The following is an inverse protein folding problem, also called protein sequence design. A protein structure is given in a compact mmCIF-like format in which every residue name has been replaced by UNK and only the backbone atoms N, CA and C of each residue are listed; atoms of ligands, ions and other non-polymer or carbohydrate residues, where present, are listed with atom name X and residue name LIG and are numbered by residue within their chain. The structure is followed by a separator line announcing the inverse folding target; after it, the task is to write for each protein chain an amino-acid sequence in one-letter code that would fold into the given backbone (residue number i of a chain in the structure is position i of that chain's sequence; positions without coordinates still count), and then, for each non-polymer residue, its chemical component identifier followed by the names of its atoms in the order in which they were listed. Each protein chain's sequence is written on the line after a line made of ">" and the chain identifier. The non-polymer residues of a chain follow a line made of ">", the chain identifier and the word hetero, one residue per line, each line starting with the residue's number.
data_IF_703356757737
#
_entry.id   IF_703356757737
#
_cell.length_a   1.000
_cell.length_b   1.000
_cell.length_c   1.000
_cell.angle_alpha   90.00
_cell.angle_beta   90.00
_cell.angle_gamma   90.00
#
_symmetry.space_group_name_H-M   'P 1'
#
loop_
_entity.id
_entity.type
_entity.pdbx_description
1 polymer ?
#
# COMPACT_ATOMS: atom_id res chain seq x y z
N UNK A 1 -17.24 -6.60 -2.90
CA UNK A 1 -17.19 -4.87 -3.58
C UNK A 1 -17.75 -4.60 -5.47
N UNK A 2 -16.41 -5.22 -5.72
CA UNK A 2 -15.96 -4.44 -7.48
C UNK A 2 -17.56 -5.78 -7.72
N UNK A 3 -18.36 -6.71 -7.33
CA UNK A 3 -18.98 -8.04 -8.23
C UNK A 3 -20.61 -7.03 -8.35
N UNK A 4 -20.82 -6.31 -7.35
CA UNK A 4 -21.70 -5.08 -7.05
C UNK A 4 -21.79 -4.10 -8.19
N UNK A 5 -20.81 -3.56 -8.41
CA UNK A 5 -20.44 -2.19 -9.17
C UNK A 5 -20.56 -2.48 -10.28
N UNK A 6 -19.88 -4.07 -10.71
CA UNK A 6 -20.04 -4.78 -11.97
C UNK A 6 -21.72 -5.18 -12.39
N UNK A 7 -22.46 -5.50 -11.54
CA UNK A 7 -24.27 -6.14 -11.90
C UNK A 7 -24.72 -4.50 -12.38
N UNK A 8 -24.17 -3.23 -11.57
CA UNK A 8 -24.62 -1.51 -12.02
C UNK A 8 -23.99 -1.05 -13.35
N UNK A 9 -23.03 -1.81 -14.15
CA UNK A 9 -22.29 -1.92 -15.16
C UNK A 9 -21.44 -0.91 -15.58
N UNK A 10 -20.61 -1.27 -14.23
CA UNK A 10 -19.42 -0.79 -13.80
C UNK A 10 -18.08 -1.52 -14.38
N UNK A 11 -17.58 -1.26 -15.71
CA UNK A 11 -16.41 -2.24 -15.99
C UNK A 11 -14.75 -1.92 -15.82
N UNK A 12 -13.84 -2.51 -15.33
CA UNK A 12 -12.79 -2.64 -15.06
C UNK A 12 -12.46 -2.84 -16.40
N UNK A 13 -11.01 -1.16 -16.72
CA UNK A 13 -10.53 -1.70 -17.69
C UNK A 13 -8.71 -1.55 -17.11
N UNK A 14 -7.77 -2.40 -18.17
CA UNK A 14 -6.52 -2.79 -17.57
C UNK A 14 -5.37 -1.50 -18.05
N UNK A 15 -6.09 -0.34 -19.17
CA UNK A 15 -4.98 0.08 -19.94
C UNK A 15 -6.53 1.78 -20.20
N UNK A 16 -5.43 3.00 -20.16
CA UNK A 16 -6.34 4.12 -20.72
C UNK A 16 -7.15 4.06 -22.38
N UNK A 17 -6.06 2.95 -23.05
CA UNK A 17 -6.60 3.00 -24.15
C UNK A 17 -8.00 2.59 -24.44
N UNK A 18 -8.04 1.26 -23.23
CA UNK A 18 -9.33 0.67 -23.41
C UNK A 18 -11.08 1.49 -23.16
N UNK A 19 -10.80 3.50 -22.93
CA UNK A 19 -11.62 4.29 -22.46
C UNK A 19 -12.21 4.82 -23.59
N UNK A 20 -13.48 4.94 -24.14
CA UNK A 20 -14.03 5.30 -25.04
C UNK A 20 -14.74 6.33 -25.21
N UNK A 21 -14.29 7.09 -26.32
CA UNK A 21 -15.11 8.87 -26.41
C UNK A 21 -16.90 8.68 -25.38
N UNK A 22 -16.88 9.45 -24.54
CA UNK A 22 -18.11 10.24 -23.87
C UNK A 22 -18.28 9.06 -22.84
N UNK A 23 -17.55 8.52 -22.04
CA UNK A 23 -17.48 7.25 -20.87
C UNK A 23 -17.02 7.79 -19.48
N UNK A 24 -17.69 7.74 -18.52
CA UNK A 24 -16.77 8.23 -17.47
C UNK A 24 -15.77 6.94 -16.59
N UNK A 25 -14.02 7.85 -16.56
CA UNK A 25 -13.36 6.81 -15.84
C UNK A 25 -13.13 7.10 -14.64
N UNK A 26 -13.12 5.71 -13.69
CA UNK A 26 -12.94 6.23 -12.62
C UNK A 26 -11.59 6.07 -11.71
N UNK A 27 -11.19 6.85 -11.39
CA UNK A 27 -9.53 6.24 -10.36
C UNK A 27 -10.02 5.95 -9.48
N UNK A 28 -9.35 4.54 -9.04
CA UNK A 28 -9.24 4.40 -7.65
C UNK A 28 -8.77 5.24 -6.62
N UNK A 29 -8.84 4.19 -5.08
CA UNK A 29 -8.50 4.70 -4.08
C UNK A 29 -7.02 4.83 -4.34
N UNK A 30 -6.27 3.64 -4.73
CA UNK A 30 -5.08 3.85 -4.85
C UNK A 30 -4.11 4.72 -5.81
N UNK A 31 -4.68 5.56 -6.63
CA UNK A 31 -4.49 5.97 -7.47
C UNK A 31 -3.47 5.40 -8.72
N UNK A 32 -3.00 6.47 -9.94
CA UNK A 32 -2.44 5.88 -11.34
C UNK A 32 -0.87 6.80 -11.51
N UNK A 33 -0.33 6.22 -11.79
CA UNK A 33 1.05 6.70 -12.26
C UNK A 33 0.42 8.42 -13.48
N UNK A 34 1.41 9.29 -13.26
CA UNK A 34 0.92 10.34 -14.09
C UNK A 34 0.67 10.20 -15.45
N UNK A 35 1.28 9.46 -16.00
CA UNK A 35 1.16 9.13 -17.76
C UNK A 35 -0.03 8.63 -18.05
N UNK A 36 -0.62 8.11 -16.68
CA UNK A 36 -2.07 7.67 -17.19
C UNK A 36 -3.22 8.77 -16.86
N UNK A 37 -3.14 9.63 -15.95
CA UNK A 37 -3.49 11.03 -16.35
C UNK A 37 -3.51 11.60 -17.59
N UNK A 38 -2.12 11.82 -18.24
CA UNK A 38 -1.77 13.04 -19.69
C UNK A 38 -2.96 11.86 -20.41
N UNK A 39 -2.72 10.60 -20.55
CA UNK A 39 -3.60 9.83 -21.76
C UNK A 39 -5.48 9.54 -21.44
N UNK A 40 -5.84 9.65 -20.30
CA UNK A 40 -6.94 10.35 -20.01
C UNK A 40 -7.46 11.38 -20.65
N UNK A 41 -6.40 12.29 -20.39
CA UNK A 41 -6.71 14.13 -20.59
C UNK A 41 -7.16 13.96 -22.12
N UNK A 42 -5.83 13.08 -23.14
CA UNK A 42 -6.16 13.10 -24.40
C UNK A 42 -7.18 12.44 -24.48
N UNK A 43 -8.29 12.25 -24.15
CA UNK A 43 -9.33 11.36 -24.49
C UNK A 43 -10.39 12.13 -24.13
N UNK A 44 -11.94 11.56 -25.31
CA UNK A 44 -12.65 12.82 -24.76
C UNK A 44 -14.04 12.03 -23.83
N UNK A 45 -13.47 12.16 -22.86
CA UNK A 45 -13.90 10.85 -21.23
C UNK A 45 -13.92 11.85 -20.58
N UNK A 46 -14.91 11.65 -19.01
CA UNK A 46 -14.99 12.41 -17.90
C UNK A 46 -14.20 11.66 -17.24
N UNK A 47 -13.20 12.16 -16.12
CA UNK A 47 -12.37 11.75 -15.38
C UNK A 47 -13.24 12.05 -13.82
N UNK A 48 -13.31 11.33 -13.09
CA UNK A 48 -13.37 10.96 -11.62
C UNK A 48 -12.05 10.47 -11.03
N UNK A 49 -11.24 11.43 -10.13
CA UNK A 49 -10.85 10.88 -9.07
C UNK A 49 -11.57 10.72 -8.32
N UNK A 50 -10.98 9.29 -7.97
CA UNK A 50 -11.47 9.00 -6.36
C UNK A 50 -10.24 8.58 -5.74
N UNK A 51 -8.59 8.85 -6.03
CA UNK A 51 -7.35 8.54 -5.38
C UNK A 51 -7.83 9.34 -4.16
N UNK A 52 -7.69 8.26 -2.83
CA UNK A 52 -7.69 8.66 -1.54
C UNK A 52 -6.32 10.37 -0.97
N UNK A 53 -6.56 10.81 -0.74
CA UNK A 53 -5.90 12.06 -0.39
C UNK A 53 -4.45 12.06 0.22
N UNK A 54 -4.61 11.04 1.13
CA UNK A 54 -3.48 10.39 1.28
C UNK A 54 -2.04 9.96 0.53
N UNK A 55 -2.47 9.28 -0.36
CA UNK A 55 -2.16 8.61 -1.51
C UNK A 55 -1.57 10.14 -2.40
N UNK A 56 -2.87 11.32 -2.75
CA UNK A 56 -1.92 12.25 -3.73
C UNK A 56 -1.29 13.12 -3.21
N UNK A 57 -0.90 12.77 -1.75
CA UNK A 57 0.50 13.52 -0.57
C UNK A 57 1.50 13.03 -1.07
N UNK A 58 1.78 11.34 -1.18
CA UNK A 58 3.04 11.23 -0.94
C UNK A 58 3.15 10.78 -2.66
N UNK A 59 2.65 11.02 -4.09
CA UNK A 59 2.62 11.16 -5.19
C UNK A 59 3.35 12.96 -5.49
N UNK A 60 2.77 13.56 -4.00
CA UNK A 60 3.51 15.04 -4.36
C UNK A 60 4.42 15.31 -3.78
N UNK A 61 4.71 14.43 -2.98
CA UNK A 61 6.75 14.10 -1.74
C UNK A 61 7.60 13.55 -2.88
N UNK A 62 7.23 12.54 -3.55
CA UNK A 62 8.28 11.89 -4.28
C UNK A 62 8.61 13.01 -5.51
N UNK A 63 7.41 13.17 -6.43
CA UNK A 63 7.56 14.61 -7.41
C UNK A 63 8.61 15.84 -6.84
N UNK A 64 8.37 16.11 -5.62
CA UNK A 64 8.95 17.33 -5.36
C UNK A 64 10.16 17.18 -4.86
N UNK A 65 10.98 15.57 -4.29
CA UNK A 65 11.77 15.30 -4.12
C UNK A 65 13.02 15.19 -5.79
N UNK A 66 12.22 14.43 -6.39
CA UNK A 66 13.03 14.76 -7.53
C UNK A 66 13.56 16.06 -8.01
N UNK A 67 12.27 16.69 -8.02
CA UNK A 67 12.95 18.32 -8.38
C UNK A 67 13.80 18.98 -7.75
N UNK A 68 14.13 18.34 -6.32
CA UNK A 68 15.00 18.94 -5.55
C UNK A 68 16.64 18.20 -5.60
N UNK A 69 16.57 16.86 -6.65
CA UNK A 69 17.67 16.27 -6.72
C UNK A 69 17.59 15.12 -5.87
N UNK A 70 16.71 15.17 -5.01
CA UNK A 70 16.91 14.28 -4.09
C UNK A 70 16.31 12.72 -4.68
N UNK A 71 17.15 11.44 -4.58
CA UNK A 71 16.29 9.75 -4.79
C UNK A 71 15.21 10.08 -4.15
N UNK A 72 14.05 9.37 -4.42
CA UNK A 72 12.95 9.19 -4.01
C UNK A 72 13.15 7.62 -3.71
N UNK A 73 13.09 7.01 -2.54
CA UNK A 73 12.57 5.49 -2.15
C UNK A 73 11.55 5.32 -1.20
N UNK A 74 11.06 4.02 -2.17
CA UNK A 74 9.30 3.82 -1.55
C UNK A 74 9.26 2.47 -1.02
N UNK A 75 8.92 2.57 0.02
CA UNK A 75 9.29 1.14 1.00
C UNK A 75 7.83 0.64 0.76
N UNK A 76 7.52 -0.07 0.34
CA UNK A 76 6.01 -1.21 -0.28
C UNK A 76 6.24 -2.38 -0.88
N UNK A 77 5.31 -3.19 -1.48
CA UNK A 77 5.19 -3.81 -2.37
C UNK A 77 5.24 -3.52 -3.44
N UNK A 78 6.34 -3.56 -4.74
CA UNK A 78 6.41 -3.19 -5.63
C UNK A 78 5.29 -3.65 -6.79
N UNK A 79 4.95 -4.92 -7.12
CA UNK A 79 3.44 -5.05 -7.97
C UNK A 79 1.91 -4.28 -7.36
N UNK A 80 2.05 -3.61 -6.38
CA UNK A 80 1.03 -3.26 -5.55
C UNK A 80 0.59 -1.78 -6.41
N UNK A 81 -0.56 -1.72 -6.63
CA UNK A 81 -1.42 -0.73 -7.73
C UNK A 81 -0.69 0.96 -6.82
N UNK A 82 -0.82 0.92 -5.62
CA UNK A 82 -0.66 2.11 -5.31
C UNK A 82 1.24 2.74 -5.12
N UNK A 83 2.02 1.70 -4.69
CA UNK A 83 2.99 2.07 -5.09
C UNK A 83 3.88 2.25 -6.80
N UNK A 84 2.87 1.19 -7.49
CA UNK A 84 2.87 1.59 -9.25
C UNK A 84 2.72 2.99 -9.25
N UNK A 85 1.36 3.43 -9.00
CA UNK A 85 1.07 5.10 -8.62
C UNK A 85 1.85 5.58 -8.18
N UNK A 86 2.55 5.57 -7.21
CA UNK A 86 3.96 6.47 -6.85
C UNK A 86 4.89 6.64 -7.05
N UNK A 87 5.44 5.53 -7.86
CA UNK A 87 6.78 5.50 -8.57
C UNK A 87 6.61 6.23 -9.76
N UNK A 88 5.07 5.86 -10.59
CA UNK A 88 4.69 6.51 -11.33
C UNK A 88 4.79 8.27 -11.20
N UNK A 89 5.13 8.96 -10.20
CA UNK A 89 5.11 10.13 -10.10
C UNK A 89 6.64 10.88 -10.02
N UNK A 90 7.46 10.13 -9.93
CA UNK A 90 8.85 10.42 -10.62
C UNK A 90 9.33 9.13 -11.77
N UNK A 91 10.81 9.97 -12.50
CA UNK A 91 11.11 9.14 -13.26
C UNK A 91 12.35 8.73 -12.81
N UNK A 92 12.91 8.76 -11.57
CA UNK A 92 14.01 8.12 -10.75
C UNK A 92 13.66 7.62 -9.36
N UNK A 93 13.16 6.74 -9.54
CA UNK A 93 12.54 6.15 -7.81
C UNK A 93 13.68 4.67 -7.41
N UNK A 94 13.36 4.20 -6.36
CA UNK A 94 13.66 3.06 -6.12
C UNK A 94 12.54 2.73 -4.87
N UNK A 95 12.07 0.80 -5.30
CA UNK A 95 10.91 0.91 -4.87
C UNK A 95 11.52 -0.57 -3.55
N UNK A 96 11.60 -1.05 -2.56
CA UNK A 96 12.08 -2.38 -1.63
C UNK A 96 10.56 -2.43 -1.12
N UNK A 97 10.89 -3.53 -1.13
CA UNK A 97 9.47 -4.54 -0.19
C UNK A 97 9.56 -4.82 1.47
N UNK A 98 11.00 -4.59 2.04
CA UNK A 98 12.01 -4.99 2.89
C UNK A 98 12.83 -4.65 3.31
N UNK A 99 12.75 -4.22 4.79
CA UNK A 99 14.58 -3.98 5.21
C UNK A 99 16.10 -5.16 4.83
N UNK A 100 15.49 -6.17 4.19
CA UNK A 100 16.73 -6.88 3.28
C UNK A 100 17.21 -6.06 2.04
N UNK A 101 15.83 -6.03 1.22
CA UNK A 101 16.20 -5.75 -0.04
C UNK A 101 17.04 -4.22 0.06
N UNK A 102 16.51 -3.43 0.86
CA UNK A 102 17.00 -1.98 0.73
C UNK A 102 18.39 -2.02 1.44
N UNK A 103 19.23 -3.02 2.39
CA UNK A 103 20.31 -2.97 2.52
C UNK A 103 21.08 -3.44 1.59
N UNK A 104 20.70 -4.77 0.90
CA UNK A 104 21.25 -5.05 -0.62
C UNK A 104 21.47 -4.44 -1.75
N UNK A 105 20.71 -3.34 -1.81
CA UNK A 105 20.77 -2.47 -2.67
C UNK A 105 21.89 -1.43 -1.89
N UNK A 106 21.79 -0.86 -0.91
CA UNK A 106 22.78 -0.06 -0.24
C UNK A 106 23.93 -0.06 0.09
N UNK A 107 24.35 -1.59 -0.01
CA UNK A 107 25.56 -2.25 -0.44
C UNK A 107 26.43 -2.32 -1.16
N UNK A 108 26.03 -2.20 -2.30
CA UNK A 108 26.43 -1.80 -3.83
C UNK A 108 27.39 -0.49 -3.77
N UNK A 109 28.37 -1.10 -4.88
CA UNK A 109 29.18 -0.17 -5.29
C UNK A 109 28.53 1.62 -5.51
N UNK A 110 27.54 1.74 -5.98
CA UNK A 110 27.00 3.01 -6.56
C UNK A 110 26.15 3.11 -5.06
N UNK A 111 26.79 2.98 -3.93
CA UNK A 111 25.59 3.22 -2.94
C UNK A 111 25.52 4.87 -2.58
N UNK A 112 24.48 5.62 -2.43
CA UNK A 112 24.25 6.80 -2.86
C UNK A 112 24.28 7.78 -1.22
N UNK A 113 25.11 7.18 -0.24
CA UNK A 113 25.41 7.59 0.71
C UNK A 113 25.55 8.83 1.15
N UNK A 114 25.77 9.59 -0.01
CA UNK A 114 26.10 11.09 0.15
C UNK A 114 24.89 11.96 -0.38
N UNK A 115 24.39 11.32 -0.98
CA UNK A 115 23.16 11.67 -1.86
C UNK A 115 21.80 12.17 -1.29
N UNK A 116 21.02 13.30 -2.11
CA UNK A 116 19.91 13.73 -0.85
C UNK A 116 19.02 12.58 -1.66
N UNK A 117 18.29 12.23 0.42
CA UNK A 117 17.43 10.87 -0.15
C UNK A 117 15.70 11.52 0.29
N UNK A 118 15.17 10.89 -0.41
CA UNK A 118 13.49 11.17 0.24
C UNK A 118 12.63 9.94 0.18
N UNK A 119 12.52 9.44 1.49
CA UNK A 119 12.12 8.02 1.75
C UNK A 119 10.45 8.26 2.14
N UNK A 120 9.26 7.66 1.48
CA UNK A 120 7.55 7.51 1.91
C UNK A 120 7.79 6.03 2.17
N UNK A 121 6.73 5.51 2.65
CA UNK A 121 6.09 4.49 2.80
C UNK A 121 4.76 4.23 2.01
N UNK A 122 4.65 2.92 1.29
CA UNK A 122 2.72 3.06 1.01
C UNK A 122 1.90 2.82 2.35
N UNK A 123 1.08 3.36 2.13
CA UNK A 123 -0.17 3.95 2.99
C UNK A 123 -0.62 3.24 4.12
N UNK A 124 -1.06 1.68 3.67
CA UNK A 124 -1.15 0.72 4.23
C UNK A 124 0.31 -0.60 4.81
N UNK A 125 1.25 0.36 4.62
CA UNK A 125 2.23 -0.84 5.86
C UNK A 125 2.33 -0.55 7.49
N UNK A 126 3.42 -1.54 7.43
CA UNK A 126 3.29 -2.13 8.82
C UNK A 126 4.18 -1.38 9.82
N UNK A 127 3.64 -0.47 10.69
CA UNK A 127 4.54 0.25 11.64
C UNK A 127 5.92 -0.15 11.66
N UNK A 128 6.28 -1.72 12.25
CA UNK A 128 7.23 -2.29 12.08
C UNK A 128 8.62 -2.42 11.32
N UNK A 129 8.17 -2.78 10.07
CA UNK A 129 8.65 -2.22 8.59
C UNK A 129 9.11 -0.95 8.70
N UNK A 130 8.06 -0.67 8.39
CA UNK A 130 8.80 1.13 8.09
C UNK A 130 9.81 1.80 9.29
N UNK A 131 9.48 1.79 10.70
CA UNK A 131 10.80 1.88 11.58
C UNK A 131 11.89 0.76 11.36
N UNK A 132 12.09 0.06 11.16
CA UNK A 132 13.02 -0.96 10.57
C UNK A 132 13.87 -0.10 9.51
N UNK A 133 13.17 0.22 8.70
CA UNK A 133 13.82 0.11 7.34
C UNK A 133 14.50 1.94 7.57
N UNK A 134 13.63 2.65 8.46
CA UNK A 134 13.65 4.21 8.55
C UNK A 134 15.68 4.12 9.55
N UNK A 135 15.32 3.12 10.83
CA UNK A 135 16.75 3.01 11.64
C UNK A 135 17.46 2.69 11.01
N UNK A 136 17.60 1.87 9.82
CA UNK A 136 18.49 1.57 8.76
C UNK A 136 18.99 2.64 7.84
N UNK A 137 18.53 3.31 7.29
CA UNK A 137 18.25 4.40 6.34
C UNK A 137 18.80 5.73 7.09
N UNK A 138 18.65 6.40 8.23
CA UNK A 138 19.27 6.62 9.15
C UNK A 138 20.74 6.57 9.74
N UNK A 139 21.07 5.55 9.36
CA UNK A 139 22.61 5.26 9.59
C UNK A 139 23.61 5.11 8.50
N UNK A 140 22.76 4.91 6.97
CA UNK A 140 23.62 4.41 5.98
C UNK A 140 23.16 5.66 5.14
N UNK A 141 22.22 6.88 5.31
CA UNK A 141 22.51 7.62 4.06
C UNK A 141 22.43 9.35 4.95
N UNK A 142 23.75 9.92 4.59
CA UNK A 142 23.92 11.27 5.52
C UNK A 142 22.57 12.20 4.96
N UNK A 143 22.57 12.30 3.83
CA UNK A 143 21.15 13.70 3.85
C UNK A 143 19.95 13.01 3.50
N UNK A 144 19.08 11.93 4.47
CA UNK A 144 18.25 11.24 4.52
C UNK A 144 16.68 12.52 5.01
N UNK A 145 15.78 12.48 4.31
CA UNK A 145 14.77 12.73 4.42
C UNK A 145 13.62 11.79 4.46
N UNK A 146 12.65 11.72 5.36
CA UNK A 146 11.58 10.65 5.16
C UNK A 146 10.43 10.77 5.69
N UNK A 147 9.48 10.61 5.35
CA UNK A 147 7.75 10.77 5.58
C UNK A 147 6.89 9.42 5.84
N UNK A 148 6.62 9.71 7.48
CA UNK A 148 5.74 8.94 7.48
C UNK A 148 4.47 9.15 6.73
N UNK A 149 3.90 7.91 5.83
CA UNK A 149 3.32 8.33 4.85
C UNK A 149 2.24 6.73 5.22
N UNK A 150 2.40 6.09 6.04
CA UNK A 150 1.49 5.16 6.93
C UNK A 150 0.12 6.11 7.23
N UNK A 151 -1.06 5.71 6.67
CA UNK A 151 -2.39 6.58 6.84
C UNK A 151 -2.72 5.76 8.49
N UNK A 152 -3.07 7.05 8.94
CA UNK A 152 -3.41 6.49 10.40
C UNK A 152 -5.21 5.68 10.64
N UNK A 153 -5.96 5.53 9.63
CA UNK A 153 -6.99 4.24 9.39
C UNK A 153 -5.90 2.79 9.58
N UNK A 154 -5.14 2.75 8.77
CA UNK A 154 -4.14 1.87 9.05
C UNK A 154 -3.65 1.55 10.54
N UNK A 155 -3.02 2.39 10.84
CA UNK A 155 -2.29 2.48 12.43
C UNK A 155 -3.38 1.94 13.44
N UNK A 156 -4.90 2.50 13.18
CA UNK A 156 -5.67 2.14 14.24
C UNK A 156 -5.99 0.99 13.86
N UNK A 157 -6.43 0.45 12.90
CA UNK A 157 -7.05 -0.95 12.39
C UNK A 157 -5.72 -2.07 13.17
N UNK A 158 -3.78 -1.80 12.74
CA UNK A 158 -3.52 -2.70 12.78
C UNK A 158 -3.61 -2.69 14.71
N UNK A 159 -3.19 -1.49 15.70
CA UNK A 159 -3.27 -1.13 16.68
C UNK A 159 -4.37 -2.14 17.44
N UNK A 160 -5.58 -1.92 16.81
CA UNK A 160 -6.54 -2.93 17.34
C UNK A 160 -6.50 -4.16 17.36
N UNK A 161 -6.31 -5.10 15.93
CA UNK A 161 -5.85 -5.96 15.46
C UNK A 161 -4.77 -6.77 16.50
N UNK A 162 -4.14 -5.88 16.78
CA UNK A 162 -3.32 -6.82 17.95
C UNK A 162 -3.57 -6.53 19.04
N UNK A 163 -4.21 -5.66 19.63
CA UNK A 163 -4.56 -5.83 21.39
C UNK A 163 -6.13 -6.73 21.18
N UNK A 164 -6.60 -7.09 20.58
CA UNK A 164 -7.62 -7.97 20.09
C UNK A 164 -7.67 -9.31 20.32
N UNK A 165 -6.33 -9.44 19.43
CA UNK A 165 -5.48 -10.63 19.00
C UNK A 165 -4.62 -11.62 20.25
N UNK A 166 -4.55 -10.32 21.22
CA UNK A 166 -3.99 -10.85 22.39
C UNK A 166 -4.83 -11.40 23.31
N UNK A 167 -6.22 -11.27 23.14
CA UNK A 167 -7.36 -11.42 24.05
C UNK A 167 -8.02 -12.39 24.01
N UNK A 168 -8.30 -12.65 22.24
CA UNK A 168 -8.97 -13.98 21.62
C UNK A 168 -8.29 -14.94 21.34
N UNK A 169 -9.00 -16.21 21.43
CA UNK A 169 -8.70 -17.50 21.09
C UNK A 169 -8.53 -18.17 19.71
N UNK A 170 -9.46 -17.17 18.71
CA UNK A 170 -9.42 -17.18 17.46
C UNK A 170 -9.47 -15.30 16.69
N UNK A 171 -9.13 -15.49 15.63
CA UNK A 171 -9.37 -14.13 14.95
C UNK A 171 -9.99 -14.42 13.76
N UNK A 172 -10.80 -13.69 13.18
CA UNK A 172 -11.50 -13.57 12.06
C UNK A 172 -11.44 -12.30 11.34
N UNK A 173 -10.26 -12.37 10.38
CA UNK A 173 -10.09 -10.99 9.65
C UNK A 173 -10.83 -11.07 8.03
N UNK A 174 -11.79 -10.35 8.19
CA UNK A 174 -12.49 -9.99 7.06
C UNK A 174 -12.30 -9.49 5.90
N UNK A 175 -12.03 -10.00 4.60
CA UNK A 175 -11.56 -8.71 3.21
C UNK A 175 -11.05 -9.71 2.61
N UNK A 176 -10.95 -9.11 1.32
CA UNK A 176 -9.93 -9.61 -0.44
C UNK A 176 -8.72 -10.42 0.29
N UNK A 177 -8.62 -11.75 0.11
CA UNK A 177 -7.15 -11.91 0.54
C UNK A 177 -5.86 -11.13 -0.45
N UNK A 178 -6.06 -10.57 -2.17
CA UNK A 178 -5.29 -9.27 -1.91
C UNK A 178 -5.35 -8.52 -1.70
N UNK A 179 -5.88 -8.18 -0.78
CA UNK A 179 -5.90 -6.55 -0.36
C UNK A 179 -4.71 -6.63 0.78
N UNK A 180 -3.78 -5.55 0.47
CA UNK A 180 -2.66 -5.36 1.06
C UNK A 180 -3.11 -4.81 2.79
N UNK A 181 -3.73 -4.52 3.43
CA UNK A 181 -4.27 -4.00 4.44
C UNK A 181 -4.93 -5.28 5.58
N UNK A 182 -5.87 -5.84 4.54
CA UNK A 182 -6.06 -7.12 5.10
C UNK A 182 -4.78 -7.97 4.98
N UNK A 183 -4.14 -8.38 4.32
CA UNK A 183 -3.29 -9.49 4.91
C UNK A 183 -2.48 -8.97 5.71
N UNK A 184 -2.20 -7.88 6.14
CA UNK A 184 -1.47 -7.02 6.85
C UNK A 184 -1.78 -7.49 8.75
N UNK A 185 -3.10 -7.06 8.77
CA UNK A 185 -4.22 -7.81 9.34
C UNK A 185 -3.65 -8.74 10.18
N UNK A 186 -4.23 -9.33 8.92
CA UNK A 186 -3.97 -11.37 9.48
C UNK A 186 -2.62 -11.65 10.22
N UNK A 187 -1.66 -11.06 9.47
CA UNK A 187 -0.18 -11.21 9.94
C UNK A 187 -0.05 -11.00 11.22
N UNK A 188 -0.43 -9.57 11.64
CA UNK A 188 -0.57 -8.89 13.00
C UNK A 188 -1.20 -10.07 13.70
N UNK A 189 -2.23 -10.61 13.73
CA UNK A 189 -2.89 -11.14 14.71
C UNK A 189 -2.32 -12.41 14.60
N UNK A 190 -1.68 -12.94 13.78
CA UNK A 190 -0.97 -14.18 13.87
C UNK A 190 0.19 -14.32 14.75
N UNK A 191 0.84 -12.83 15.05
CA UNK A 191 2.15 -12.87 16.15
C UNK A 191 1.42 -13.23 17.73
N UNK A 192 0.13 -12.92 17.87
CA UNK A 192 -0.50 -12.83 18.99
C UNK A 192 -1.98 -14.49 19.59
N UNK A 193 -2.31 -14.60 18.36
CA UNK A 193 -3.08 -15.75 18.08
C UNK A 193 -2.95 -17.39 17.53
N UNK A 194 -2.63 -17.68 17.55
CA UNK A 194 -2.59 -19.23 17.24
C UNK A 194 -3.75 -20.05 15.72
N UNK A 195 -4.43 -19.17 16.00
CA UNK A 195 -5.94 -19.27 15.38
C UNK A 195 -6.49 -18.46 14.56
N UNK A 196 -5.74 -18.09 13.43
CA UNK A 196 -6.12 -16.77 12.09
C UNK A 196 -6.87 -17.32 11.40
N UNK A 197 -8.26 -16.55 11.08
CA UNK A 197 -8.65 -16.89 9.74
C UNK A 197 -9.18 -15.88 8.77
N UNK A 198 -8.54 -15.90 7.49
CA UNK A 198 -8.68 -14.30 6.28
C UNK A 198 -10.00 -15.22 5.55
N UNK A 199 -10.69 -14.62 5.68
CA UNK A 199 -11.80 -14.83 4.71
C UNK A 199 -13.04 -13.86 3.88
N UNK A 200 -12.92 -13.82 2.97
CA UNK A 200 -13.96 -12.55 2.18
C UNK A 200 -15.27 -12.77 2.63
N UNK A 201 -15.97 -13.28 2.82
CA UNK A 201 -17.09 -13.46 3.01
C UNK A 201 -17.46 -14.58 4.70
N UNK A 202 -18.74 -14.95 5.28
CA UNK A 202 -19.16 -15.22 6.00
C UNK A 202 -19.11 -17.00 5.56
N UNK A 203 -19.62 -17.94 4.39
CA UNK A 203 -19.47 -19.23 3.54
C UNK A 203 -18.05 -19.49 4.17
N UNK A 204 -16.93 -19.13 4.48
CA UNK A 204 -15.74 -19.46 4.05
C UNK A 204 -15.46 -20.10 5.68
N UNK A 205 -16.27 -19.85 6.57
CA UNK A 205 -16.24 -20.55 7.97
C UNK A 205 -16.52 -21.39 8.44
N UNK A 206 -15.68 -22.58 8.66
CA UNK A 206 -16.04 -24.08 8.69
C UNK A 206 -16.45 -23.65 10.34
N UNK A 207 -17.58 -24.41 11.25
CA UNK A 207 -17.96 -24.14 12.41
C UNK A 207 -17.12 -25.01 12.92
N UNK A 208 -16.49 -26.08 12.70
CA UNK A 208 -15.54 -26.78 13.29
C UNK A 208 -14.27 -26.16 13.93
N UNK A 209 -13.72 -25.34 13.00
CA UNK A 209 -12.35 -24.77 13.61
C UNK A 209 -12.45 -23.68 15.10
N UNK A 210 -13.65 -23.53 15.24
CA UNK A 210 -14.35 -22.73 16.40
C UNK A 210 -14.61 -23.27 17.41
N UNK A 211 -14.60 -25.17 17.37
CA UNK A 211 -14.84 -25.91 18.39
C UNK A 211 -13.93 -25.76 19.71
N UNK A 212 -14.00 -25.58 20.65
CA UNK A 212 -13.27 -24.99 21.94
C UNK A 212 -13.11 -23.89 22.22
N UNK A 213 -13.21 -22.77 21.21
CA UNK A 213 -12.69 -21.52 21.71
C UNK A 213 -13.83 -20.38 22.08
N UNK A 214 -13.82 -20.25 23.26
CA UNK A 214 -14.46 -19.22 24.04
C UNK A 214 -15.04 -17.73 23.25
N UNK A 215 -13.91 -17.01 22.81
CA UNK A 215 -13.74 -16.18 22.44
C UNK A 215 -13.26 -16.04 20.91
N UNK A 216 -13.99 -14.55 20.31
CA UNK A 216 -13.60 -15.06 18.90
C UNK A 216 -13.64 -13.31 18.59
N UNK A 217 -12.27 -12.35 18.22
CA UNK A 217 -12.19 -11.41 17.54
C UNK A 217 -12.60 -11.47 16.15
#
# INVERSE_FOLDING_TARGET
>A
MVDKFRALGVEVIDSPEQAEPGQTVIIRSHGVARQVYEQLEQRDVEIIDATCPFVKRIHGLVSQAEKEGALPIIIGTPSHPEVEGIAGWCSHCRVFENLEALKNWASTQDNPCNSSICMVSQTTLTESLWKSCVDFAKKQFTNLKFFDTICRATEYRQSEAASLSEVCQAMVVVGDPSSSNTGRLAMICREHCGKVFLVDNASELVPEDFRSVSDVG
#
